data_IF_371085070008
#
_entry.id   IF_371085070008
#
_cell.length_a   1.000
_cell.length_b   1.000
_cell.length_c   1.000
_cell.angle_alpha   90.00
_cell.angle_beta   90.00
_cell.angle_gamma   90.00
#
_symmetry.space_group_name_H-M   'P 1'
#
loop_
_entity.id
_entity.type
_entity.pdbx_description
1 polymer ?
#
# COMPACT_ATOMS: atom_id res chain seq x y z
N UNK A 1 -3.12 -29.65 14.44
CA UNK A 1 -2.72 -28.37 13.99
C UNK A 1 -3.27 -27.45 13.14
N UNK A 2 -3.61 -26.39 13.25
CA UNK A 2 -4.97 -25.37 13.11
C UNK A 2 -4.38 -24.93 11.42
N UNK A 3 -5.55 -25.86 10.54
CA UNK A 3 -5.30 -25.55 9.31
C UNK A 3 -5.84 -24.16 9.00
N UNK A 4 -4.99 -23.31 7.91
CA UNK A 4 -5.86 -22.17 7.60
C UNK A 4 -5.67 -21.92 6.47
N UNK A 5 -7.53 -22.08 6.09
CA UNK A 5 -7.78 -22.21 4.58
C UNK A 5 -7.96 -20.18 3.98
N UNK A 6 -7.25 -20.53 3.23
CA UNK A 6 -7.73 -19.66 2.29
C UNK A 6 -9.35 -19.32 1.43
N UNK A 7 -9.60 -18.23 1.55
CA UNK A 7 -11.10 -17.72 1.05
C UNK A 7 -11.12 -16.71 0.26
N UNK A 8 -11.89 -16.47 -0.79
CA UNK A 8 -11.84 -14.95 -1.66
C UNK A 8 -13.70 -14.55 -1.19
N UNK A 9 -13.42 -13.66 -0.58
CA UNK A 9 -14.44 -12.87 -0.41
C UNK A 9 -14.94 -11.86 -1.60
N UNK A 10 -15.99 -12.55 -2.05
CA UNK A 10 -16.11 -11.28 -3.27
C UNK A 10 -17.06 -10.25 -2.53
N UNK A 11 -16.88 -9.64 -3.10
CA UNK A 11 -17.78 -8.18 -2.43
C UNK A 11 -19.38 -8.28 -2.92
N UNK A 12 -19.81 -8.41 -1.53
CA UNK A 12 -21.28 -8.28 -1.15
C UNK A 12 -22.08 -7.50 -2.20
N UNK A 13 -21.57 -6.21 -2.61
CA UNK A 13 -22.05 -5.41 -3.58
C UNK A 13 -21.36 -4.87 -4.41
N UNK A 14 -21.90 -4.01 -5.40
CA UNK A 14 -20.91 -3.65 -7.09
C UNK A 14 -20.03 -2.53 -6.49
N UNK A 15 -20.58 -2.13 -5.47
CA UNK A 15 -19.64 -0.92 -4.85
C UNK A 15 -18.73 -0.92 -4.22
N UNK A 16 -17.83 -2.52 -4.06
CA UNK A 16 -16.89 -2.66 -3.22
C UNK A 16 -15.72 -3.22 -4.41
N UNK A 17 -16.33 -3.51 -6.11
CA UNK A 17 -15.78 -3.41 -7.23
C UNK A 17 -14.95 -2.08 -7.87
N UNK A 18 -13.83 -1.67 -7.88
CA UNK A 18 -12.93 -0.51 -8.14
C UNK A 18 -12.00 -1.03 -9.65
N UNK A 19 -11.59 -0.11 -10.27
CA UNK A 19 -10.91 0.08 -11.25
C UNK A 19 -9.68 1.19 -10.56
N UNK A 20 -8.64 0.89 -10.34
CA UNK A 20 -7.37 1.49 -9.34
C UNK A 20 -6.52 2.34 -11.02
N UNK A 21 -6.20 3.06 -11.32
CA UNK A 21 -5.15 3.27 -12.37
C UNK A 21 -3.78 3.19 -11.61
N UNK A 22 -2.85 2.12 -13.01
CA UNK A 22 -1.92 1.98 -12.46
C UNK A 22 -0.87 2.96 -12.95
N UNK A 23 0.30 2.92 -12.05
CA UNK A 23 1.38 3.83 -12.14
C UNK A 23 2.42 3.26 -13.21
N UNK A 24 3.34 3.73 -14.03
CA UNK A 24 4.46 2.87 -14.81
C UNK A 24 5.09 2.17 -13.68
N UNK A 25 5.71 2.49 -12.86
CA UNK A 25 6.64 1.80 -11.84
C UNK A 25 5.57 0.28 -10.96
N UNK A 26 4.26 1.14 -11.06
CA UNK A 26 3.64 -0.60 -10.31
C UNK A 26 3.80 -1.24 -11.60
N UNK A 27 3.51 -0.94 -12.77
CA UNK A 27 3.67 -2.05 -13.92
C UNK A 27 4.64 -2.68 -13.76
N UNK A 28 5.92 -1.74 -13.95
CA UNK A 28 6.96 -1.95 -13.74
C UNK A 28 7.58 -3.66 -12.73
N UNK A 29 6.62 -3.40 -11.71
CA UNK A 29 7.25 -4.39 -10.47
C UNK A 29 6.31 -5.74 -11.07
N UNK A 30 5.13 -5.36 -11.47
CA UNK A 30 4.01 -6.39 -11.43
C UNK A 30 5.38 -7.39 -13.24
N UNK A 31 5.67 -6.61 -13.98
CA UNK A 31 6.56 -6.96 -15.07
C UNK A 31 7.92 -7.87 -14.25
N UNK A 32 8.39 -7.40 -13.68
CA UNK A 32 9.40 -7.93 -12.65
C UNK A 32 9.08 -9.08 -11.95
N UNK A 33 7.74 -8.69 -11.24
CA UNK A 33 7.36 -10.26 -10.35
C UNK A 33 7.25 -11.66 -11.63
N UNK A 34 6.45 -11.05 -12.69
CA UNK A 34 6.08 -12.03 -13.42
C UNK A 34 7.71 -12.90 -14.10
N UNK A 35 8.10 -12.25 -14.78
CA UNK A 35 9.76 -12.39 -15.00
C UNK A 35 10.18 -13.70 -14.39
N UNK A 36 10.53 -12.78 -12.82
CA UNK A 36 10.98 -13.70 -11.56
C UNK A 36 10.51 -15.02 -11.57
N UNK A 37 8.89 -14.85 -11.97
CA UNK A 37 8.39 -16.13 -11.53
C UNK A 37 8.65 -17.36 -12.89
N UNK A 38 8.66 -16.62 -14.18
CA UNK A 38 9.07 -17.43 -15.26
C UNK A 38 10.59 -17.94 -15.02
N UNK A 39 11.95 -17.31 -14.91
CA UNK A 39 12.84 -17.58 -14.42
C UNK A 39 12.97 -18.76 -12.95
N UNK A 40 12.39 -19.04 -12.25
CA UNK A 40 12.02 -19.78 -11.42
C UNK A 40 11.32 -20.91 -11.67
N UNK A 41 10.60 -20.71 -12.67
CA UNK A 41 9.46 -22.16 -13.13
C UNK A 41 8.41 -21.92 -11.64
N UNK A 42 8.30 -20.84 -11.56
CA UNK A 42 6.87 -20.88 -10.62
C UNK A 42 5.68 -20.48 -10.90
N UNK A 43 4.62 -21.17 -10.24
CA UNK A 43 3.38 -21.24 -11.19
C UNK A 43 2.12 -20.74 -10.20
N UNK A 44 1.11 -20.56 -10.02
CA UNK A 44 -0.27 -20.75 -9.20
C UNK A 44 -0.37 -22.49 -9.36
N UNK A 45 -0.54 -23.16 -8.17
CA UNK A 45 -0.82 -24.45 -8.12
C UNK A 45 -2.34 -24.05 -7.66
N UNK A 46 -2.62 -23.29 -6.76
CA UNK A 46 -3.83 -23.20 -5.38
C UNK A 46 -4.94 -22.57 -6.68
N UNK A 47 -6.45 -23.45 -6.35
CA UNK A 47 -7.32 -23.13 -7.06
C UNK A 47 -8.36 -22.36 -5.19
N UNK A 48 -8.78 -21.51 -5.82
CA UNK A 48 -9.41 -20.80 -4.10
C UNK A 48 -11.04 -20.40 -4.71
N UNK A 49 -11.80 -20.66 -4.32
CA UNK A 49 -13.30 -20.44 -4.43
C UNK A 49 -13.69 -20.43 -6.41
N UNK A 50 -12.75 -21.14 -6.60
CA UNK A 50 -12.70 -21.21 -8.04
C UNK A 50 -11.95 -20.10 -9.02
N UNK A 51 -11.22 -19.57 -8.30
CA UNK A 51 -10.78 -18.91 -8.38
C UNK A 51 -9.11 -18.93 -9.20
N UNK A 52 -8.11 -18.98 -9.68
CA UNK A 52 -6.78 -19.68 -10.10
C UNK A 52 -6.16 -18.24 -10.47
N UNK A 53 -4.84 -19.29 -10.85
CA UNK A 53 -3.41 -18.08 -11.54
C UNK A 53 -3.22 -16.49 -10.71
N UNK A 54 -3.02 -16.96 -9.47
CA UNK A 54 -3.12 -16.29 -8.37
C UNK A 54 -1.72 -15.50 -8.90
N UNK A 55 -1.84 -14.22 -8.68
CA UNK A 55 0.12 -13.28 -9.18
C UNK A 55 0.70 -13.67 -8.08
N UNK A 56 0.69 -13.02 -6.31
CA UNK A 56 1.50 -13.57 -5.33
C UNK A 56 1.44 -14.69 -4.97
N UNK A 57 2.33 -15.52 -5.60
CA UNK A 57 2.20 -17.14 -4.60
C UNK A 57 3.46 -17.21 -3.93
N UNK A 58 3.90 -18.10 -3.54
CA UNK A 58 5.10 -18.67 -2.44
C UNK A 58 5.37 -19.32 -3.69
N UNK A 59 7.06 -20.49 -2.60
CA UNK A 59 7.61 -21.31 -3.13
C UNK A 59 7.03 -22.25 -3.91
N UNK A 60 6.02 -22.56 -3.44
CA UNK A 60 5.23 -23.86 -3.57
C UNK A 60 4.16 -23.90 -4.36
N UNK A 61 3.86 -22.67 -5.30
CA UNK A 61 2.71 -22.19 -6.13
C UNK A 61 1.32 -21.63 -5.09
N UNK A 62 1.28 -21.68 -3.94
CA UNK A 62 0.57 -21.43 -3.35
C UNK A 62 0.20 -19.39 -2.78
N UNK A 63 -0.91 -18.98 -2.70
CA UNK A 63 -0.88 -17.60 -2.42
C UNK A 63 -0.43 -17.26 -1.12
N UNK A 64 0.37 -16.11 -1.52
CA UNK A 64 0.82 -15.54 -0.16
C UNK A 64 0.15 -15.12 1.25
N UNK A 65 0.25 -15.42 2.26
CA UNK A 65 -0.57 -15.04 3.56
C UNK A 65 -0.16 -13.34 3.85
N UNK A 66 -0.70 -13.15 4.11
CA UNK A 66 -0.60 -11.68 4.90
C UNK A 66 0.43 -11.76 6.25
N UNK A 67 0.34 -12.63 6.97
CA UNK A 67 1.17 -12.95 8.32
C UNK A 67 2.64 -13.54 7.80
N UNK A 68 3.10 -13.93 6.75
CA UNK A 68 4.49 -14.05 6.52
C UNK A 68 4.63 -12.49 5.39
N UNK A 69 4.15 -12.07 4.84
CA UNK A 69 3.84 -10.53 4.58
C UNK A 69 4.40 -9.49 5.65
N UNK A 70 3.64 -9.48 6.80
CA UNK A 70 3.78 -9.02 8.02
C UNK A 70 5.49 -9.28 8.64
N UNK A 71 5.23 -10.39 8.50
CA UNK A 71 6.72 -11.33 9.16
C UNK A 71 7.60 -10.51 8.32
N UNK A 72 7.81 -10.98 7.10
CA UNK A 72 8.97 -9.81 5.95
C UNK A 72 9.26 -8.81 6.48
N UNK A 73 8.23 -7.54 6.73
CA UNK A 73 8.22 -6.58 7.48
C UNK A 73 9.27 -6.10 8.27
N UNK A 74 8.43 -6.97 9.00
CA UNK A 74 9.18 -6.91 10.46
C UNK A 74 10.84 -7.03 10.34
N UNK A 75 11.01 -7.88 9.21
CA UNK A 75 12.23 -8.50 8.74
C UNK A 75 13.19 -7.80 8.44
N UNK A 76 12.41 -6.94 7.73
CA UNK A 76 13.48 -5.74 6.63
C UNK A 76 13.45 -4.07 7.73
N UNK A 77 12.90 -4.32 8.95
CA UNK A 77 12.67 -3.14 9.42
C UNK A 77 14.15 -3.60 10.55
N UNK A 78 14.38 -4.41 10.81
CA UNK A 78 15.11 -5.02 11.86
C UNK A 78 16.56 -5.08 11.02
N UNK A 79 16.63 -5.41 9.48
CA UNK A 79 17.53 -5.10 8.90
C UNK A 79 18.29 -4.03 8.31
N UNK A 80 17.07 -3.23 8.51
CA UNK A 80 17.71 -2.32 7.57
C UNK A 80 18.29 -1.26 9.53
N UNK A 81 17.60 -1.22 10.22
CA UNK A 81 17.82 -0.55 11.77
C UNK A 81 18.87 -0.76 12.25
N UNK A 82 19.65 -2.42 11.99
CA UNK A 82 20.88 -3.13 12.26
C UNK A 82 21.87 -2.62 11.60
N UNK A 83 21.54 -2.14 10.02
CA UNK A 83 22.46 -1.65 9.28
C UNK A 83 23.01 -0.39 9.60
N UNK A 84 22.25 0.41 10.18
CA UNK A 84 22.60 1.79 11.05
C UNK A 84 23.48 1.34 11.77
N UNK A 85 22.67 0.94 12.61
CA UNK A 85 23.77 0.61 13.95
C UNK A 85 25.02 0.72 13.57
N UNK A 86 25.28 -0.27 12.81
CA UNK A 86 26.86 -0.80 12.15
C UNK A 86 27.27 0.17 11.78
N UNK A 87 26.88 1.41 10.79
CA UNK A 87 27.17 2.82 10.68
C UNK A 87 27.30 3.33 11.38
N UNK A 88 26.97 3.79 12.53
CA UNK A 88 26.74 4.58 13.49
C UNK A 88 26.43 3.88 15.35
N UNK A 89 27.10 4.37 15.54
CA UNK A 89 26.74 4.30 17.45
C UNK A 89 25.08 4.93 17.35
N UNK A 90 24.97 6.08 17.37
CA UNK A 90 23.66 7.01 16.88
C UNK A 90 23.13 7.32 16.25
N UNK A 91 22.40 6.62 15.42
CA UNK A 91 21.67 6.72 14.40
C UNK A 91 20.79 7.95 14.55
N UNK A 92 20.40 9.25 13.56
CA UNK A 92 20.22 9.53 13.84
C UNK A 92 18.47 9.25 13.24
N UNK A 93 18.51 8.33 11.92
CA UNK A 93 17.56 8.04 11.65
C UNK A 93 16.64 6.39 11.71
N UNK A 94 15.46 6.00 12.45
CA UNK A 94 15.59 4.33 12.29
C UNK A 94 14.11 4.26 11.52
N UNK A 95 13.65 3.22 11.01
CA UNK A 95 12.57 2.82 10.54
C UNK A 95 11.62 2.52 11.57
N UNK A 96 10.52 3.02 11.65
CA UNK A 96 9.57 2.46 12.69
C UNK A 96 9.01 1.23 12.61
N UNK A 97 8.40 0.56 13.37
CA UNK A 97 7.09 -0.43 13.20
C UNK A 97 6.11 -0.02 12.17
N UNK A 98 6.15 -0.80 11.01
CA UNK A 98 5.07 -0.56 10.53
C UNK A 98 4.76 -1.68 9.57
N UNK A 99 3.35 -1.93 8.87
CA UNK A 99 2.41 -2.94 8.93
C UNK A 99 1.68 -2.80 7.05
N UNK A 100 1.29 -3.66 6.62
CA UNK A 100 0.86 -3.43 4.84
C UNK A 100 -0.17 -2.54 4.85
N UNK A 101 -0.76 -2.13 6.31
CA UNK A 101 -2.05 -1.34 6.18
C UNK A 101 -1.16 -0.08 6.54
N UNK A 102 -0.60 0.07 7.49
CA UNK A 102 0.50 1.72 6.72
C UNK A 102 1.19 1.87 5.89
N UNK A 103 1.33 1.57 4.80
CA UNK A 103 1.41 1.57 3.53
C UNK A 103 0.72 2.50 2.57
N UNK A 104 -0.72 1.43 2.89
CA UNK A 104 -1.79 1.97 2.27
C UNK A 104 -2.38 3.50 2.92
N UNK A 105 -2.33 3.67 4.58
CA UNK A 105 -1.97 5.30 5.00
C UNK A 105 -1.17 6.15 4.20
N UNK A 106 -0.18 5.66 4.35
CA UNK A 106 1.24 6.33 3.37
C UNK A 106 0.63 6.88 2.30
N UNK A 107 0.32 5.60 1.21
CA UNK A 107 -0.11 6.34 0.23
C UNK A 107 -1.25 7.55 -0.24
N UNK A 108 -2.56 7.21 0.88
CA UNK A 108 -3.20 8.01 1.27
C UNK A 108 -2.99 9.31 1.49
N UNK A 109 -2.02 9.74 2.18
CA UNK A 109 -1.26 10.41 2.94
C UNK A 109 -0.79 11.31 1.99
N UNK A 110 0.27 11.00 1.31
CA UNK A 110 1.16 11.06 -0.23
C UNK A 110 0.15 11.88 -0.87
N UNK A 111 -0.84 11.15 -1.50
CA UNK A 111 -1.93 11.62 -2.40
C UNK A 111 -3.18 12.84 -1.80
N UNK A 112 -2.76 12.82 -0.60
CA UNK A 112 -3.79 14.19 0.13
C UNK A 112 -2.53 15.26 -0.02
N UNK A 113 -1.37 15.36 0.25
CA UNK A 113 -0.08 15.98 0.09
C UNK A 113 0.09 16.53 -1.05
N UNK A 114 -0.46 15.67 -2.32
CA UNK A 114 0.06 16.19 -3.56
C UNK A 114 -1.66 16.95 -4.04
N UNK A 115 -1.92 17.32 -2.92
CA UNK A 115 -3.27 17.99 -3.43
C UNK A 115 -4.32 16.97 -4.29
N UNK A 116 -4.49 15.63 -4.50
CA UNK A 116 -4.93 15.45 -5.25
C UNK A 116 -6.50 14.94 -4.41
N UNK A 117 -8.34 15.09 -5.13
CA UNK A 117 -8.94 14.99 -4.67
C UNK A 117 -9.62 14.16 -4.28
N UNK A 118 -10.24 14.05 -2.60
CA UNK A 118 -10.50 13.40 -1.39
C UNK A 118 -11.32 12.41 -2.24
N UNK A 119 -12.34 12.80 -3.45
CA UNK A 119 -13.32 11.62 -4.00
C UNK A 119 -12.22 10.80 -5.05
N UNK A 120 -11.95 10.96 -5.14
CA UNK A 120 -10.81 10.47 -6.40
C UNK A 120 -9.83 9.73 -5.10
N UNK A 121 -9.19 9.91 -4.40
CA UNK A 121 -8.98 8.96 -3.24
C UNK A 121 -9.68 8.21 -2.38
N UNK A 122 -10.68 8.57 -2.48
CA UNK A 122 -11.98 7.83 -1.28
C UNK A 122 -12.56 6.32 -2.93
N UNK A 123 -12.76 6.76 -3.81
CA UNK A 123 -12.62 5.84 -4.97
C UNK A 123 -11.57 4.79 -5.43
N UNK A 124 -10.44 5.23 -5.61
CA UNK A 124 -9.19 4.33 -5.49
C UNK A 124 -9.10 3.28 -4.22
N UNK A 125 -9.46 3.82 -3.38
CA UNK A 125 -9.28 3.22 -1.94
C UNK A 125 -10.57 2.45 -1.45
N UNK A 126 -11.98 2.65 -1.94
CA UNK A 126 -12.97 2.19 -1.50
C UNK A 126 -13.24 2.18 -0.35
N UNK A 127 -12.93 3.11 0.35
CA UNK A 127 -13.04 3.38 2.17
C UNK A 127 -14.94 3.52 1.60
N UNK A 128 -15.68 2.46 2.15
CA UNK A 128 -17.00 2.74 2.81
C UNK A 128 -17.24 3.73 3.61
N UNK A 129 -16.02 3.85 4.30
CA UNK A 129 -16.18 5.42 5.51
C UNK A 129 -15.12 5.79 5.02
N UNK A 130 -15.96 7.21 5.00
CA UNK A 130 -14.92 8.90 4.34
C UNK A 130 -14.08 8.84 5.39
N UNK A 131 -14.52 8.85 6.98
CA UNK A 131 -13.89 9.21 8.39
C UNK A 131 -12.48 9.33 8.27
N UNK A 132 -11.99 7.68 8.08
CA UNK A 132 -10.62 7.36 8.10
C UNK A 132 -9.36 8.08 6.82
N UNK A 133 -10.01 8.77 5.58
CA UNK A 133 -9.09 9.28 4.51
C UNK A 133 -9.90 10.68 5.18
N UNK A 134 -10.91 11.53 5.64
CA UNK A 134 -11.54 12.75 5.73
C UNK A 134 -10.19 13.22 7.43
N UNK A 135 -9.85 12.09 8.27
CA UNK A 135 -9.25 12.32 9.55
C UNK A 135 -7.73 12.90 8.92
N UNK A 136 -7.28 11.79 7.46
CA UNK A 136 -6.04 12.25 7.04
C UNK A 136 -5.43 13.24 6.37
N UNK A 137 -6.97 13.52 5.64
CA UNK A 137 -7.16 14.92 5.03
C UNK A 137 -7.04 16.50 5.79
N UNK A 138 -7.79 16.43 7.22
CA UNK A 138 -8.25 17.42 7.87
C UNK A 138 -6.50 17.73 8.12
N UNK A 139 -5.62 16.75 8.61
CA UNK A 139 -4.46 17.26 9.38
C UNK A 139 -3.43 17.13 8.21
N UNK A 140 -3.23 16.91 7.68
CA UNK A 140 -2.59 17.52 6.30
C UNK A 140 -3.53 18.77 5.57
N UNK A 141 -4.61 18.98 5.62
CA UNK A 141 -5.39 20.35 5.21
C UNK A 141 -5.30 21.64 6.23
N UNK A 142 -4.61 21.31 7.34
CA UNK A 142 -4.56 22.32 8.08
C UNK A 142 -2.75 23.27 7.60
N UNK A 143 -2.07 22.01 7.08
CA UNK A 143 -0.74 22.38 6.93
C UNK A 143 -1.16 23.29 5.12
N UNK A 144 -1.29 22.71 4.30
CA UNK A 144 -2.23 22.83 3.16
C UNK A 144 -2.66 24.21 3.35
N UNK A 145 -3.66 24.35 4.22
CA UNK A 145 -4.85 25.85 4.03
C UNK A 145 -3.82 26.76 4.17
N UNK A 146 -2.73 27.42 5.48
CA UNK A 146 -2.22 28.02 5.29
C UNK A 146 -1.47 28.13 4.05
N UNK A 147 -0.62 27.57 3.16
CA UNK A 147 0.32 28.09 1.34
C UNK A 147 -0.87 28.18 0.66
N UNK A 148 -1.84 27.60 0.65
CA UNK A 148 -3.16 27.74 -0.23
C UNK A 148 -4.09 29.27 -0.08
N UNK A 149 -3.91 29.67 1.53
CA UNK A 149 -4.95 31.35 1.69
C UNK A 149 -3.63 32.33 1.13
N UNK A 150 -2.18 31.80 1.36
CA UNK A 150 -1.04 32.78 1.29
C UNK A 150 -0.77 33.04 -0.19
N UNK A 151 -1.05 31.85 -1.11
CA UNK A 151 -1.35 31.93 -2.69
C UNK A 151 -2.38 32.82 -3.16
N UNK A 152 -3.66 32.52 -2.71
CA UNK A 152 -4.58 33.66 -2.66
C UNK A 152 -4.68 34.89 -2.42
N UNK A 153 -4.05 35.25 -1.01
CA UNK A 153 -3.75 36.58 -0.99
C UNK A 153 -2.93 37.27 -2.05
N UNK A 154 -1.72 36.84 -2.79
CA UNK A 154 -1.06 37.10 -3.70
C UNK A 154 -1.84 36.80 -5.23
N UNK A 155 -3.02 36.24 -5.10
CA UNK A 155 -3.45 36.31 -6.82
C UNK A 155 -4.40 37.57 -6.22
N UNK A 156 -5.10 37.40 -5.22
CA UNK A 156 -6.01 38.83 -5.13
C UNK A 156 -5.32 40.47 -5.34
N UNK A 157 -4.15 40.56 -4.70
CA UNK A 157 -3.21 41.50 -4.40
C UNK A 157 -2.47 42.22 -6.28
N UNK A 158 -2.85 41.51 -7.19
CA UNK A 158 -2.65 41.38 -8.27
C UNK A 158 -4.03 42.21 -9.15
#
# INVERSE_FOLDING_TARGET
RKVSYFNVNTTKTPAGMRQVPMLEFVKEAFLMEKERQELLGLHCEATVDGYTDFIFVNRFGQPQHQATLNKAIRRIIRNCNDKQFLESENPEVLLPHFSCHSLRHTFTTRMCEAGVNVKVIQDALGHKDVSTTLNIYTDVTKELRKSEFEGLELQFNQ
#
